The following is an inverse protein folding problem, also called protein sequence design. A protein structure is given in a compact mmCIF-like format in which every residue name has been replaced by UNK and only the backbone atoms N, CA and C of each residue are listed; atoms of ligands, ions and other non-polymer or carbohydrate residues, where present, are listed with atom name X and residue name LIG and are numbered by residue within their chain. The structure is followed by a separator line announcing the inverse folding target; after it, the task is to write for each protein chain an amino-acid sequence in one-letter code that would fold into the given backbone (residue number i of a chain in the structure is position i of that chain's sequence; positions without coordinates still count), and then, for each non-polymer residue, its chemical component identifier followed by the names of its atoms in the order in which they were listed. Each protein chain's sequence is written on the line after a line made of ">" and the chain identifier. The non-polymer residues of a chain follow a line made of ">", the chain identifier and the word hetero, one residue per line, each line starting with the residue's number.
data_IF_476601587121
#
_entry.id   IF_476601587121
#
_cell.length_a   1.000
_cell.length_b   1.000
_cell.length_c   1.000
_cell.angle_alpha   90.00
_cell.angle_beta   90.00
_cell.angle_gamma   90.00
#
_symmetry.space_group_name_H-M   'P 1'
#
loop_
_entity.id
_entity.type
_entity.pdbx_description
1 polymer ?
#
# COMPACT_ATOMS: atom_id res chain seq x y z
N UNK A 1 7.23 42.08 -38.26
CA UNK A 1 7.00 40.47 -39.13
C UNK A 1 6.84 39.49 -37.75
N UNK A 2 4.82 39.35 -37.76
CA UNK A 2 4.58 38.29 -36.78
C UNK A 2 4.47 36.84 -36.96
N UNK A 3 5.10 36.32 -36.65
CA UNK A 3 4.96 34.51 -36.31
C UNK A 3 3.70 34.20 -36.08
N UNK A 4 2.83 34.30 -36.84
CA UNK A 4 1.88 33.24 -36.23
C UNK A 4 2.08 31.83 -36.40
N UNK A 5 2.20 31.53 -35.31
CA UNK A 5 2.01 29.63 -35.01
C UNK A 5 1.29 29.33 -35.49
N UNK A 6 0.75 28.42 -36.19
CA UNK A 6 -0.42 27.61 -36.61
C UNK A 6 -0.20 26.41 -36.30
N UNK A 7 -0.55 26.02 -34.91
CA UNK A 7 -0.41 24.58 -34.69
C UNK A 7 -1.45 23.78 -35.43
N UNK A 8 -1.26 22.71 -35.98
CA UNK A 8 -2.31 22.05 -36.31
C UNK A 8 -2.54 21.18 -34.93
N UNK A 9 -4.00 20.46 -35.54
CA UNK A 9 -5.02 19.80 -34.54
C UNK A 9 -4.36 18.15 -34.06
N UNK A 10 -3.20 18.02 -34.92
CA UNK A 10 -2.28 16.66 -34.53
C UNK A 10 -1.23 16.92 -33.95
N UNK A 11 -0.53 18.18 -34.09
CA UNK A 11 0.24 18.72 -33.23
C UNK A 11 0.09 19.65 -32.18
N UNK A 12 -0.95 19.51 -31.60
CA UNK A 12 -1.65 19.93 -30.50
C UNK A 12 -1.72 18.78 -29.67
N UNK A 13 -2.10 17.66 -30.28
CA UNK A 13 -2.41 16.58 -29.59
C UNK A 13 -1.11 15.72 -29.57
N UNK A 14 -0.09 15.69 -29.78
CA UNK A 14 0.95 15.32 -29.93
C UNK A 14 1.60 16.05 -28.42
N UNK A 15 2.09 17.53 -28.97
CA UNK A 15 2.18 17.94 -27.42
C UNK A 15 1.45 17.84 -26.31
N UNK A 16 0.63 17.72 -26.37
CA UNK A 16 -0.58 17.48 -25.57
C UNK A 16 -0.13 16.38 -24.37
N UNK A 17 -0.08 15.54 -25.65
CA UNK A 17 0.37 13.71 -25.06
C UNK A 17 1.97 13.56 -23.64
N UNK A 18 2.58 14.18 -24.74
CA UNK A 18 3.93 14.64 -24.37
C UNK A 18 4.05 15.37 -23.19
N UNK A 19 3.30 16.77 -23.23
CA UNK A 19 3.21 17.32 -21.45
C UNK A 19 2.72 16.51 -20.38
N UNK A 20 1.51 15.04 -20.75
CA UNK A 20 0.69 14.89 -20.05
C UNK A 20 1.84 13.64 -19.06
N UNK A 21 2.61 12.83 -20.25
CA UNK A 21 3.35 11.74 -19.90
C UNK A 21 4.74 12.69 -18.71
N UNK A 22 4.88 13.65 -19.12
CA UNK A 22 6.42 14.12 -18.50
C UNK A 22 5.60 14.95 -16.93
N UNK A 23 3.96 15.27 -17.17
CA UNK A 23 3.60 15.71 -16.02
C UNK A 23 3.43 14.60 -14.76
N UNK A 24 3.15 13.43 -15.13
CA UNK A 24 2.75 12.09 -14.53
C UNK A 24 4.07 11.38 -14.04
N UNK A 25 5.70 12.33 -14.42
CA UNK A 25 6.43 11.86 -13.70
C UNK A 25 7.21 12.55 -12.82
N UNK A 26 7.08 14.01 -12.59
CA UNK A 26 6.69 14.75 -11.52
C UNK A 26 6.65 14.42 -10.07
N UNK A 27 5.61 13.15 -9.53
CA UNK A 27 5.67 12.64 -8.00
C UNK A 27 6.98 11.49 -7.77
N UNK A 28 7.90 11.38 -8.82
CA UNK A 28 8.58 10.27 -8.88
C UNK A 28 10.29 11.02 -8.85
N UNK A 29 10.99 11.62 -7.83
CA UNK A 29 12.30 12.12 -7.69
C UNK A 29 12.88 11.11 -8.01
N UNK A 30 12.56 9.72 -7.55
CA UNK A 30 13.48 9.22 -6.52
C UNK A 30 13.70 7.74 -7.68
N UNK A 31 13.53 7.58 -8.98
CA UNK A 31 13.30 6.39 -9.98
C UNK A 31 13.93 6.73 -11.18
N UNK A 32 14.45 4.80 -10.80
CA UNK A 32 15.50 4.67 -12.36
C UNK A 32 14.87 4.79 -13.66
N UNK A 33 15.60 4.55 -14.70
CA UNK A 33 15.56 5.37 -16.38
C UNK A 33 14.30 3.64 -16.52
N UNK A 34 14.39 2.44 -16.36
CA UNK A 34 13.19 1.40 -16.65
C UNK A 34 12.02 1.80 -15.92
N UNK A 35 11.83 2.38 -14.68
CA UNK A 35 10.92 2.04 -13.71
C UNK A 35 10.20 3.45 -14.74
N UNK A 36 11.13 4.59 -14.95
CA UNK A 36 10.18 6.30 -15.72
C UNK A 36 9.29 5.14 -16.86
N UNK A 37 10.22 4.43 -17.78
CA UNK A 37 9.76 3.99 -19.32
C UNK A 37 7.89 3.43 -19.30
N UNK A 38 8.41 2.38 -17.79
CA UNK A 38 7.33 1.72 -17.60
C UNK A 38 5.73 2.46 -16.94
N UNK A 39 6.10 3.80 -15.95
CA UNK A 39 5.35 4.64 -15.78
C UNK A 39 4.19 5.79 -16.72
N UNK A 40 5.78 5.72 -17.76
CA UNK A 40 5.20 6.93 -19.24
C UNK A 40 4.43 6.26 -19.56
N UNK A 41 4.59 4.48 -20.05
CA UNK A 41 3.87 3.70 -20.88
C UNK A 41 2.00 4.12 -20.59
N UNK A 42 2.11 3.84 -19.04
CA UNK A 42 0.70 3.35 -18.43
C UNK A 42 0.48 4.70 -17.56
N UNK A 43 0.62 5.60 -17.74
CA UNK A 43 0.28 6.48 -16.38
C UNK A 43 -1.05 6.41 -15.78
N UNK A 44 -2.07 6.00 -15.89
CA UNK A 44 -3.30 6.11 -15.57
C UNK A 44 -3.23 4.75 -14.65
N UNK A 45 -2.93 3.29 -14.92
CA UNK A 45 -3.12 2.57 -14.44
C UNK A 45 -1.83 2.89 -13.26
N UNK A 46 -1.19 3.44 -13.00
CA UNK A 46 0.09 3.46 -11.86
C UNK A 46 -0.76 4.56 -10.91
N UNK A 47 -1.69 5.35 -11.69
CA UNK A 47 -2.51 6.42 -10.75
C UNK A 47 -3.43 5.76 -9.95
N UNK A 48 -4.35 4.53 -10.77
CA UNK A 48 -5.36 4.40 -10.46
C UNK A 48 -5.17 3.18 -9.10
N UNK A 49 -3.39 2.35 -9.56
CA UNK A 49 -2.83 2.05 -8.45
C UNK A 49 -3.09 2.52 -6.97
N UNK A 50 -2.48 3.59 -7.08
CA UNK A 50 -1.85 4.37 -5.52
C UNK A 50 -3.29 5.13 -5.14
N UNK A 51 -4.63 5.17 -5.87
CA UNK A 51 -5.92 5.41 -5.24
C UNK A 51 -6.75 4.18 -4.79
N UNK A 52 -6.44 3.10 -5.15
CA UNK A 52 -6.97 2.16 -4.94
C UNK A 52 -6.04 2.01 -3.88
N UNK A 53 -4.97 1.62 -3.91
CA UNK A 53 -4.27 1.08 -2.33
C UNK A 53 -4.30 1.88 -1.34
N UNK A 54 -4.55 3.36 -1.37
CA UNK A 54 -5.06 4.55 -0.40
C UNK A 54 -6.38 4.63 0.05
N UNK A 55 -7.18 4.03 -0.76
CA UNK A 55 -8.59 3.95 -0.09
C UNK A 55 -8.60 2.24 0.73
N UNK A 56 -8.09 1.36 0.35
CA UNK A 56 -8.29 -0.11 0.94
C UNK A 56 -7.48 -0.24 1.93
N UNK A 57 -6.41 0.68 2.09
CA UNK A 57 -5.41 0.85 3.41
C UNK A 57 -5.85 1.37 4.41
N UNK A 58 -6.51 2.67 3.51
CA UNK A 58 -6.71 3.88 4.49
C UNK A 58 -5.85 4.87 4.98
N UNK A 59 -4.65 4.89 4.28
CA UNK A 59 -3.28 5.68 4.34
C UNK A 59 -3.04 6.93 3.30
N UNK A 60 -3.47 7.52 3.42
CA UNK A 60 -3.66 8.76 2.01
C UNK A 60 -2.03 9.20 1.61
N UNK A 61 -1.33 8.98 2.51
CA UNK A 61 0.40 9.52 2.79
C UNK A 61 1.09 8.11 2.14
N UNK A 62 0.74 7.45 1.44
CA UNK A 62 1.39 6.11 0.62
C UNK A 62 2.22 6.70 -0.54
N UNK A 63 3.54 6.21 -0.15
CA UNK A 63 4.67 6.88 -1.30
C UNK A 63 4.39 6.07 -2.25
N UNK A 64 4.50 7.40 -3.30
CA UNK A 64 4.05 7.24 -4.96
C UNK A 64 4.82 5.85 -5.66
N UNK A 65 6.59 6.09 -4.80
CA UNK A 65 7.16 5.18 -5.99
C UNK A 65 7.32 4.06 -5.17
N UNK A 66 6.94 3.67 -4.04
CA UNK A 66 6.46 2.41 -3.45
C UNK A 66 5.80 1.57 -4.57
N UNK A 67 4.93 2.71 -4.39
CA UNK A 67 3.12 2.43 -5.01
C UNK A 67 3.70 1.82 -6.55
N UNK A 68 4.35 2.70 -7.55
CA UNK A 68 4.96 2.39 -8.57
C UNK A 68 5.29 0.80 -8.64
N UNK A 69 6.39 0.78 -7.60
CA UNK A 69 7.25 -0.83 -7.57
C UNK A 69 6.13 -1.99 -6.80
N UNK A 70 5.49 -1.60 -6.20
CA UNK A 70 4.63 -2.41 -6.35
C UNK A 70 3.56 -3.08 -7.21
N UNK A 71 2.64 -1.83 -7.93
CA UNK A 71 2.22 -2.22 -9.37
C UNK A 71 3.40 -2.89 -10.64
N UNK A 72 4.49 -2.74 -10.27
CA UNK A 72 5.33 -3.45 -11.53
C UNK A 72 5.64 -4.62 -11.21
N UNK A 73 5.45 -4.68 -9.54
CA UNK A 73 5.84 -6.39 -9.52
C UNK A 73 4.35 -7.21 -9.69
N UNK A 74 3.69 -6.59 -8.75
CA UNK A 74 2.23 -7.17 -9.14
C UNK A 74 1.31 -7.56 -10.23
N UNK A 75 2.09 -7.07 -11.73
CA UNK A 75 2.00 -7.50 -12.86
C UNK A 75 2.80 -8.46 -13.57
N UNK A 76 3.53 -8.94 -12.64
CA UNK A 76 4.34 -10.54 -13.43
C UNK A 76 3.49 -11.49 -12.77
N UNK A 77 2.53 -11.44 -11.75
CA UNK A 77 1.66 -12.59 -11.13
C UNK A 77 0.81 -12.23 -11.53
N UNK A 78 -0.54 -10.89 -12.09
CA UNK A 78 -1.56 -10.94 -12.71
C UNK A 78 -1.34 -11.02 -14.19
N UNK A 79 -1.37 -11.51 -14.49
CA UNK A 79 -1.55 -11.58 -16.51
C UNK A 79 -3.01 -10.57 -16.78
N UNK A 80 -3.90 -10.40 -15.68
CA UNK A 80 -4.69 -9.25 -16.47
C UNK A 80 -4.93 -7.92 -15.90
N UNK A 81 -4.15 -7.83 -14.90
CA UNK A 81 -4.06 -6.83 -14.12
C UNK A 81 -4.55 -5.86 -14.36
N UNK A 82 -4.36 -4.96 -15.52
CA UNK A 82 -4.64 -3.90 -15.94
C UNK A 82 -6.37 -3.91 -16.16
N UNK A 83 -7.33 -4.91 -16.57
CA UNK A 83 -8.72 -4.81 -16.63
C UNK A 83 -9.28 -4.88 -14.87
N UNK A 84 -8.71 -5.91 -14.19
CA UNK A 84 -9.01 -6.19 -12.85
C UNK A 84 -8.99 -4.66 -12.25
N UNK A 85 -7.63 -3.78 -12.16
CA UNK A 85 -7.40 -2.91 -11.68
C UNK A 85 -8.66 -1.43 -12.69
N UNK A 86 -8.96 -1.56 -13.34
CA UNK A 86 -9.92 -0.49 -14.38
C UNK A 86 -11.08 -0.78 -13.30
N UNK A 87 -11.58 -2.05 -13.14
CA UNK A 87 -12.78 -2.42 -11.69
C UNK A 87 -12.72 -2.05 -10.73
N UNK A 88 -11.65 -2.46 -10.11
CA UNK A 88 -11.40 -2.34 -8.51
C UNK A 88 -11.17 -0.18 -8.29
N UNK A 89 -10.78 0.42 -9.69
CA UNK A 89 -10.95 1.52 -9.42
C UNK A 89 -12.55 2.16 -9.38
N UNK A 90 -13.31 1.71 -10.28
CA UNK A 90 -14.45 2.11 -10.46
C UNK A 90 -15.19 2.21 -9.09
N UNK A 91 -15.07 0.73 -8.30
CA UNK A 91 -15.16 0.14 -6.98
C UNK A 91 -15.04 1.27 -5.65
N UNK A 92 -12.97 1.34 -6.19
CA UNK A 92 -12.89 2.72 -5.04
C UNK A 92 -13.66 4.22 -4.62
N UNK A 93 -14.40 4.15 -6.65
CA UNK A 93 -14.44 5.44 -5.90
C UNK A 93 -15.50 5.81 -5.48
N UNK A 94 -16.80 4.40 -5.34
CA UNK A 94 -18.08 4.44 -5.12
C UNK A 94 -18.30 4.16 -3.27
N UNK A 95 -16.75 3.49 -3.11
CA UNK A 95 -16.58 3.05 -1.36
C UNK A 95 -16.64 4.11 -0.56
N UNK A 96 -17.26 4.24 0.32
CA UNK A 96 -16.59 5.09 1.40
C UNK A 96 -15.71 4.87 2.29
N UNK A 97 -15.20 3.63 2.51
CA UNK A 97 -13.68 3.35 3.47
C UNK A 97 -13.69 1.99 3.01
N UNK A 98 -12.55 1.46 3.60
CA UNK A 98 -11.93 0.18 3.12
C UNK A 98 -12.63 -0.90 3.32
N UNK A 99 -13.65 -1.28 3.94
CA UNK A 99 -14.41 -2.34 4.34
C UNK A 99 -15.29 -2.03 3.06
N UNK A 100 -16.43 -1.24 2.78
CA UNK A 100 -17.28 -1.38 1.54
C UNK A 100 -16.44 -1.80 0.71
N UNK A 101 -15.67 -1.37 0.49
CA UNK A 101 -14.18 -1.14 -1.13
C UNK A 101 -14.07 -2.52 -1.05
N UNK A 102 -13.48 -3.73 0.34
CA UNK A 102 -13.28 -4.71 0.09
C UNK A 102 -14.54 -5.86 -0.26
N UNK A 103 -15.40 -5.30 0.49
CA UNK A 103 -16.56 -6.31 0.40
C UNK A 103 -17.30 -6.28 -1.43
N UNK A 104 -16.82 -5.46 -2.15
CA UNK A 104 -17.28 -4.77 -3.53
C UNK A 104 -16.68 -5.80 -4.47
N UNK A 105 -15.35 -5.59 -4.07
CA UNK A 105 -14.61 -6.25 -4.55
C UNK A 105 -14.54 -7.77 -4.60
N UNK A 106 -14.89 -8.31 -3.28
CA UNK A 106 -15.09 -9.49 -3.49
C UNK A 106 -16.06 -10.29 -3.78
N UNK A 107 -17.40 -9.46 -3.71
CA UNK A 107 -18.61 -9.57 -4.68
C UNK A 107 -18.52 -9.55 -6.11
N UNK A 108 -17.29 -8.65 -6.46
CA UNK A 108 -17.08 -8.83 -8.33
C UNK A 108 -16.01 -10.00 -8.36
N UNK A 109 -15.88 -10.73 -7.58
CA UNK A 109 -14.71 -11.98 -7.52
C UNK A 109 -13.17 -11.65 -8.06
N UNK A 110 -13.01 -10.41 -6.98
CA UNK A 110 -11.34 -9.73 -7.13
C UNK A 110 -11.08 -10.10 -6.07
N UNK A 111 -11.25 -11.00 -5.00
CA UNK A 111 -10.80 -11.73 -3.57
C UNK A 111 -9.20 -11.74 -4.14
N UNK A 112 -9.11 -12.40 -5.04
CA UNK A 112 -7.63 -12.79 -4.92
C UNK A 112 -6.43 -11.37 -4.70
N UNK A 113 -6.90 -10.57 -6.10
CA UNK A 113 -6.01 -8.93 -6.61
C UNK A 113 -6.23 -8.37 -4.94
N UNK A 114 -7.42 -8.00 -4.08
CA UNK A 114 -7.22 -7.37 -3.63
C UNK A 114 -6.81 -7.41 -2.75
N UNK A 115 -6.46 -8.84 -2.03
CA UNK A 115 -5.94 -9.30 -0.86
C UNK A 115 -4.61 -9.22 -1.23
N UNK A 116 -4.28 -9.34 -2.37
CA UNK A 116 -2.58 -9.40 -3.17
C UNK A 116 -2.25 -7.78 -2.72
N UNK A 117 -2.74 -6.99 -3.11
CA UNK A 117 -2.73 -5.47 -2.93
C UNK A 117 -2.38 -5.37 -1.69
N UNK A 118 -3.18 -5.68 -0.48
CA UNK A 118 -3.09 -5.14 0.86
C UNK A 118 -2.01 -6.07 1.44
N UNK A 119 -1.77 -7.55 1.12
CA UNK A 119 -0.73 -8.12 1.52
C UNK A 119 0.42 -7.54 1.26
N UNK A 120 0.81 -7.08 -0.10
CA UNK A 120 1.99 -6.38 -0.16
C UNK A 120 2.28 -4.90 0.08
N UNK A 121 1.61 -4.37 0.90
CA UNK A 121 1.47 -3.33 1.11
C UNK A 121 2.01 -3.23 3.13
N UNK A 122 0.79 -4.14 3.42
CA UNK A 122 1.28 -4.67 4.96
C UNK A 122 2.58 -5.15 5.51
N UNK A 123 2.83 -6.38 4.42
CA UNK A 123 4.19 -7.28 4.56
C UNK A 123 5.67 -6.32 3.70
N UNK A 124 4.98 -5.49 2.60
CA UNK A 124 6.26 -5.50 2.40
C UNK A 124 6.62 -6.28 0.73
N UNK A 125 6.60 -7.30 0.80
CA UNK A 125 6.79 -8.41 0.16
C UNK A 125 5.71 -8.77 -0.82
N UNK A 126 6.07 -8.43 -2.41
CA UNK A 126 4.30 -8.95 -3.60
C UNK A 126 5.24 -10.97 -3.25
N UNK A 127 3.73 -11.74 -2.89
CA UNK A 127 3.89 -13.06 -2.93
C UNK A 127 4.73 -13.76 -1.98
N UNK A 128 4.29 -13.33 -0.62
CA UNK A 128 5.70 -13.86 0.43
C UNK A 128 5.23 -15.26 0.58
N UNK A 129 4.23 -15.55 0.24
CA UNK A 129 3.45 -17.64 0.37
C UNK A 129 4.63 -17.87 -0.96
N UNK A 130 5.46 -17.29 -2.03
CA UNK A 130 6.01 -17.96 -2.81
C UNK A 130 7.54 -17.87 -2.93
N UNK A 131 8.25 -18.74 -2.23
CA UNK A 131 10.14 -18.00 -1.93
C UNK A 131 10.71 -17.81 -2.95
N UNK A 132 10.58 -18.67 -4.12
CA UNK A 132 11.21 -18.29 -5.73
C UNK A 132 10.31 -17.07 -6.33
N UNK A 133 9.32 -16.73 -6.15
CA UNK A 133 8.88 -15.65 -6.85
C UNK A 133 8.49 -14.41 -6.21
N UNK A 134 8.22 -14.76 -4.86
CA UNK A 134 7.84 -13.44 -3.66
C UNK A 134 9.32 -12.09 -3.83
N UNK A 135 8.77 -11.17 -4.24
CA UNK A 135 9.62 -10.05 -4.25
C UNK A 135 9.16 -8.81 -3.24
N UNK A 136 10.52 -8.89 -2.39
CA UNK A 136 10.26 -7.79 -1.26
C UNK A 136 10.94 -6.31 -1.88
N UNK A 137 10.05 -5.28 -1.75
CA UNK A 137 9.51 -4.35 -2.25
C UNK A 137 10.39 -3.43 -1.55
N UNK A 138 9.95 -3.66 0.04
CA UNK A 138 10.12 -2.37 1.13
C UNK A 138 10.39 -2.99 1.99
N UNK A 139 10.81 -3.27 3.17
CA UNK A 139 10.98 -3.47 4.30
C UNK A 139 10.77 -2.61 5.44
N UNK A 140 11.16 -1.63 5.63
CA UNK A 140 11.52 -0.62 6.57
C UNK A 140 9.78 0.04 6.09
N UNK A 141 9.66 0.62 5.21
CA UNK A 141 8.10 1.22 5.01
C UNK A 141 6.98 -0.24 5.02
N UNK A 142 6.99 -1.06 5.14
CA UNK A 142 5.99 -1.93 5.41
C UNK A 142 4.78 -1.52 6.26
N UNK A 143 3.65 -1.47 5.85
CA UNK A 143 2.56 -0.84 6.73
C UNK A 143 2.16 -1.61 8.16
N UNK A 144 2.66 -3.14 8.46
CA UNK A 144 2.10 -3.27 9.50
C UNK A 144 2.91 -3.01 10.76
N UNK A 145 4.78 -2.21 10.26
CA UNK A 145 5.46 -2.03 11.01
C UNK A 145 4.82 -0.22 11.75
N UNK A 146 4.18 0.40 10.86
CA UNK A 146 3.49 1.98 11.23
C UNK A 146 2.43 1.57 12.64
N UNK A 147 1.84 0.99 12.56
CA UNK A 147 0.25 0.57 13.28
C UNK A 147 0.65 0.17 14.58
N UNK A 148 2.19 -0.08 14.91
CA UNK A 148 2.82 -0.41 16.07
C UNK A 148 3.98 0.43 16.49
N UNK A 149 4.11 1.39 15.51
CA UNK A 149 5.85 2.24 15.78
C UNK A 149 6.00 3.32 16.95
N UNK A 150 5.06 2.99 17.88
CA UNK A 150 5.15 3.67 18.88
C UNK A 150 5.45 2.88 20.27
N UNK A 151 5.55 1.44 20.32
CA UNK A 151 5.62 0.63 21.17
C UNK A 151 6.90 -0.76 20.26
N UNK A 152 7.31 -0.61 19.33
CA UNK A 152 8.03 -1.76 18.30
C UNK A 152 8.72 -0.90 17.34
N UNK A 153 10.01 -1.61 17.38
CA UNK A 153 10.46 -1.57 16.17
C UNK A 153 10.61 -2.11 15.24
N UNK A 154 11.04 -1.40 13.99
CA UNK A 154 11.31 -2.64 12.58
C UNK A 154 12.72 -3.31 12.84
N UNK A 155 12.65 -4.47 13.10
CA UNK A 155 13.42 -5.04 13.10
C UNK A 155 14.83 -4.44 12.84
N UNK A 156 16.02 -4.50 12.75
CA UNK A 156 17.32 -4.30 12.81
C UNK A 156 17.24 -2.45 12.03
N UNK A 157 16.26 -1.87 12.84
CA UNK A 157 16.35 -0.54 13.33
C UNK A 157 16.43 0.29 14.50
N UNK A 158 17.60 0.65 15.26
CA UNK A 158 17.62 0.92 16.01
C UNK A 158 17.14 2.74 16.77
N UNK A 159 15.48 2.60 17.06
CA UNK A 159 14.80 3.64 17.14
C UNK A 159 14.31 4.48 18.31
N UNK A 160 14.81 3.52 19.27
CA UNK A 160 14.48 4.17 20.75
C UNK A 160 15.59 3.38 22.29
N UNK A 161 17.31 3.92 21.59
CA UNK A 161 18.31 3.99 22.43
C UNK A 161 18.58 2.07 23.10
N UNK A 162 19.24 2.50 23.85
CA UNK A 162 19.61 1.00 24.79
C UNK A 162 18.38 0.55 25.36
N UNK A 163 17.90 -0.50 26.21
CA UNK A 163 17.59 -0.92 26.78
C UNK A 163 15.46 -0.21 26.80
N UNK A 164 15.08 0.25 25.59
CA UNK A 164 14.10 0.58 25.53
C UNK A 164 12.72 0.02 26.08
N UNK A 165 13.29 -1.54 25.81
CA UNK A 165 11.89 -2.34 26.24
C UNK A 165 11.70 -2.39 27.73
N UNK A 166 12.69 -1.91 28.33
CA UNK A 166 12.21 -1.91 30.16
C UNK A 166 10.99 -0.93 30.37
N UNK A 167 10.63 -0.09 29.38
CA UNK A 167 9.75 1.06 29.89
C UNK A 167 8.27 0.19 29.60
N UNK A 168 7.45 0.97 30.14
CA UNK A 168 6.07 0.32 29.76
C UNK A 168 5.85 0.47 28.46
N UNK A 169 4.67 0.31 27.21
CA UNK A 169 3.94 0.12 26.26
C UNK A 169 3.94 1.61 26.53
N UNK A 170 3.23 2.46 25.24
CA UNK A 170 2.25 3.60 25.34
C UNK A 170 0.86 3.25 25.63
N UNK A 171 -0.01 3.68 26.46
CA UNK A 171 -1.03 3.67 27.26
C UNK A 171 -1.37 2.33 28.19
N UNK A 172 0.34 2.02 28.13
CA UNK A 172 0.18 1.24 29.71
C UNK A 172 0.30 1.45 30.92
N UNK A 173 -0.31 1.52 31.93
CA UNK A 173 -0.40 1.91 33.23
C UNK A 173 0.74 1.52 34.52
N UNK A 174 0.55 0.31 34.02
CA UNK A 174 0.88 -0.58 35.18
C UNK A 174 1.86 -1.87 34.63
N UNK A 175 2.66 -2.59 35.10
CA UNK A 175 3.17 -4.30 34.55
C UNK A 175 1.45 -5.10 35.47
N UNK A 176 1.59 -6.00 34.31
CA UNK A 176 0.59 -6.71 34.54
C UNK A 176 1.34 -7.52 36.02
N UNK A 177 0.37 -7.82 37.06
CA UNK A 177 0.47 -8.23 38.31
C UNK A 177 0.56 -9.75 37.96
N UNK A 178 0.03 -10.34 37.51
CA UNK A 178 -0.25 -11.64 36.92
C UNK A 178 0.63 -12.36 35.70
N UNK A 179 1.27 -12.90 35.85
CA UNK A 179 1.70 -13.68 34.68
C UNK A 179 0.84 -14.13 33.41
N UNK A 180 1.78 -13.74 32.38
CA UNK A 180 0.38 -14.12 31.02
C UNK A 180 -0.15 -15.50 31.26
N UNK A 181 0.82 -16.64 31.48
CA UNK A 181 0.58 -17.99 31.81
C UNK A 181 -0.38 -18.34 32.28
N UNK A 182 -0.83 -17.14 33.22
CA UNK A 182 -1.88 -17.77 34.37
C UNK A 182 -3.12 -16.62 33.76
N UNK A 183 -3.21 -15.87 32.86
CA UNK A 183 -4.81 -15.16 32.57
C UNK A 183 -5.61 -16.09 31.99
N UNK A 184 -5.73 -17.35 31.40
CA UNK A 184 -7.07 -18.17 31.36
C UNK A 184 -7.51 -18.86 32.63
N UNK A 185 -6.87 -18.87 33.52
CA UNK A 185 -7.47 -19.32 35.00
C UNK A 185 -7.95 -18.36 35.61
N UNK A 186 -7.48 -17.39 35.32
CA UNK A 186 -7.77 -15.75 36.44
C UNK A 186 -9.40 -15.45 35.55
N UNK A 187 -9.16 -15.81 33.91
CA UNK A 187 -10.84 -14.98 33.66
C UNK A 187 -11.66 -16.12 33.80
N UNK A 188 -11.29 -17.26 33.89
CA UNK A 188 -12.38 -18.36 33.97
C UNK A 188 -12.70 -18.02 35.51
N UNK A 189 -12.39 -17.68 36.74
CA UNK A 189 -12.50 -17.40 37.80
C UNK A 189 -13.65 -16.37 37.91
N UNK A 190 -13.31 -15.31 37.12
CA UNK A 190 -13.94 -14.20 37.26
C UNK A 190 -15.54 -14.43 36.61
N UNK A 191 -15.84 -15.43 35.30
CA UNK A 191 -16.85 -15.85 35.01
C UNK A 191 -17.44 -16.82 35.97
N UNK A 192 -16.69 -17.72 36.81
CA UNK A 192 -17.70 -18.20 37.80
C UNK A 192 -18.25 -17.53 39.06
N UNK A 193 -17.38 -16.17 39.83
CA UNK A 193 -17.84 -15.50 40.32
C UNK A 193 -18.76 -14.21 39.81
N UNK A 194 -19.77 -14.43 39.23
CA UNK A 194 -20.80 -13.77 38.15
C UNK A 194 -21.99 -14.59 38.00
N UNK A 195 -21.91 -15.94 38.42
CA UNK A 195 -23.01 -16.76 38.67
C UNK A 195 -23.44 -16.82 40.12
#
# INVERSE_FOLDING_TARGET
>A
MSLKIVLTRREALGKMVGVIVAASLLPYSNITYAERTQIAASPVEYAQFLQISRKITEFDDLDVTLSARYFSALREHFPQLNSQLNALFILSQQATDAETLNRHAIEQGQRELIQAIVTAWYTGTVDPSNAEQGQLISYKEALMYRTVQDALIVPTWCNFGPLWWTGLPPGVTRQPSIPATDLPAVADKKYEDRV
#
